data_IF_607562789080
#
_entry.id   IF_607562789080
#
_cell.length_a   1.000
_cell.length_b   1.000
_cell.length_c   1.000
_cell.angle_alpha   90.00
_cell.angle_beta   90.00
_cell.angle_gamma   90.00
#
_symmetry.space_group_name_H-M   'P 1'
#
loop_
_entity.id
_entity.type
_entity.pdbx_description
1 polymer ?
#
# COMPACT_ATOMS: atom_id res chain seq x y z
N UNK A 1 -7.48 -12.20 -0.02
CA UNK A 1 -7.17 -12.56 1.18
C UNK A 1 -6.02 -12.15 1.88
N UNK A 2 -5.48 -11.43 2.93
CA UNK A 2 -3.82 -11.89 3.27
C UNK A 2 -4.27 -11.88 4.85
N UNK A 3 -3.81 -13.28 5.57
CA UNK A 3 -4.02 -13.63 6.91
C UNK A 3 -2.42 -13.52 7.70
N UNK A 4 -2.05 -12.73 8.46
CA UNK A 4 -1.63 -12.52 9.54
C UNK A 4 -1.56 -13.31 10.68
N UNK A 5 -0.86 -14.34 11.22
CA UNK A 5 -0.71 -15.39 12.47
C UNK A 5 -0.01 -14.83 12.96
N UNK A 6 0.30 -14.63 14.59
CA UNK A 6 1.48 -14.56 15.65
C UNK A 6 2.76 -13.62 15.33
N UNK A 7 1.92 -13.19 14.36
CA UNK A 7 3.72 -11.85 13.75
C UNK A 7 4.21 -11.07 14.91
N UNK A 8 5.51 -11.20 15.04
CA UNK A 8 6.21 -10.31 15.71
C UNK A 8 7.57 -10.03 14.48
N UNK A 9 8.00 -8.83 15.35
CA UNK A 9 9.17 -8.48 15.03
C UNK A 9 10.23 -7.77 15.98
N UNK A 10 11.57 -7.96 15.58
CA UNK A 10 12.27 -7.40 17.04
C UNK A 10 13.20 -7.21 16.20
N UNK A 11 14.22 -6.35 16.94
CA UNK A 11 15.74 -5.79 16.41
C UNK A 11 16.06 -6.16 17.45
N UNK A 12 17.80 -6.62 17.42
CA UNK A 12 18.22 -7.44 19.00
C UNK A 12 17.20 -7.43 20.10
N UNK A 13 17.46 -6.41 21.27
CA UNK A 13 16.55 -6.60 22.48
C UNK A 13 15.33 -5.78 22.20
N UNK A 14 15.26 -4.88 21.43
CA UNK A 14 14.10 -4.31 21.10
C UNK A 14 12.76 -5.24 20.78
N UNK A 15 11.80 -4.96 20.99
CA UNK A 15 10.39 -5.75 20.22
C UNK A 15 9.88 -4.82 20.22
N UNK A 16 9.52 -4.38 18.29
CA UNK A 16 8.71 -3.64 17.97
C UNK A 16 7.28 -3.76 18.23
N UNK A 17 7.00 -5.65 17.62
CA UNK A 17 5.50 -5.81 18.35
C UNK A 17 5.60 -7.12 17.89
N UNK A 18 4.60 -8.16 18.95
CA UNK A 18 4.67 -9.73 18.76
C UNK A 18 3.09 -9.69 18.84
N UNK A 19 2.85 -11.35 18.46
CA UNK A 19 1.38 -11.56 18.83
C UNK A 19 0.72 -10.62 17.91
N UNK A 20 0.81 -10.67 17.02
CA UNK A 20 -0.35 -9.76 15.91
C UNK A 20 -0.51 -11.38 15.38
N UNK A 21 -1.94 -10.95 15.27
CA UNK A 21 -3.04 -11.63 14.31
C UNK A 21 -4.64 -10.91 13.93
N UNK A 22 -4.37 -10.57 12.80
CA UNK A 22 -5.45 -10.31 11.50
C UNK A 22 -5.53 -10.68 10.26
N UNK A 23 -6.90 -10.08 9.50
CA UNK A 23 -6.99 -10.34 8.58
C UNK A 23 -7.28 -9.32 7.76
N UNK A 24 -6.90 -9.33 6.38
CA UNK A 24 -7.62 -8.24 5.15
C UNK A 24 -7.99 -9.16 4.28
N UNK A 25 -9.45 -8.66 4.08
CA UNK A 25 -10.36 -9.48 3.22
C UNK A 25 -10.15 -8.60 1.51
N UNK A 26 -10.16 -9.16 0.50
CA UNK A 26 -10.65 -8.79 -0.80
C UNK A 26 -11.57 -7.41 -0.73
N UNK A 27 -11.19 -6.47 -1.26
CA UNK A 27 -12.26 -4.78 -1.47
C UNK A 27 -12.22 -4.46 0.12
N UNK A 28 -11.45 -4.97 1.13
CA UNK A 28 -11.07 -4.28 2.42
C UNK A 28 -9.80 -3.13 2.45
N UNK A 29 -10.24 -1.97 2.56
CA UNK A 29 -9.70 -0.81 3.29
C UNK A 29 -9.32 -0.92 4.98
N UNK A 30 -7.85 -1.45 5.24
CA UNK A 30 -7.37 -1.66 7.05
C UNK A 30 -6.30 0.06 6.66
N UNK A 31 -6.83 0.78 7.82
CA UNK A 31 -5.88 1.58 8.57
C UNK A 31 -5.07 0.89 9.40
N UNK A 32 -3.42 1.04 9.58
CA UNK A 32 -2.71 0.95 10.60
C UNK A 32 -2.57 2.19 11.38
N UNK A 33 -2.92 2.21 12.48
CA UNK A 33 -2.81 3.39 13.29
C UNK A 33 -1.74 2.79 14.81
N UNK A 34 -1.36 4.19 15.47
CA UNK A 34 -0.47 4.03 16.32
C UNK A 34 1.03 5.23 16.43
N UNK A 35 1.57 5.39 17.01
CA UNK A 35 2.61 6.49 17.83
C UNK A 35 3.71 6.67 16.59
N UNK A 36 4.22 7.74 16.27
CA UNK A 36 5.62 7.29 15.87
C UNK A 36 6.59 6.37 16.33
N UNK A 37 7.32 5.56 15.54
CA UNK A 37 8.69 4.37 15.84
C UNK A 37 7.60 3.04 16.15
N UNK A 38 6.12 3.24 16.26
CA UNK A 38 5.44 1.64 16.68
C UNK A 38 5.71 0.67 15.94
N UNK A 39 6.16 0.59 14.22
CA UNK A 39 6.56 0.11 13.51
C UNK A 39 5.55 -0.48 12.56
N UNK A 40 4.81 0.46 12.44
CA UNK A 40 3.55 0.44 11.14
C UNK A 40 4.15 0.20 10.01
N UNK A 41 5.33 1.11 9.16
CA UNK A 41 6.54 0.98 8.42
C UNK A 41 6.88 -0.14 7.95
N UNK A 42 7.27 -0.60 9.45
CA UNK A 42 7.86 -2.16 9.64
C UNK A 42 6.74 -3.32 9.29
N UNK A 43 6.11 -2.89 9.56
CA UNK A 43 4.54 -3.85 9.62
C UNK A 43 4.47 -3.82 7.84
N UNK A 44 4.25 -2.96 7.51
CA UNK A 44 4.03 -3.00 5.79
C UNK A 44 5.48 -3.34 5.19
N UNK A 45 6.62 -3.36 5.27
CA UNK A 45 7.75 -3.68 4.77
C UNK A 45 7.28 -5.33 5.29
N UNK A 46 7.16 -5.92 6.18
CA UNK A 46 7.26 -7.30 6.17
C UNK A 46 5.77 -7.78 5.41
N UNK A 47 4.84 -7.62 5.42
CA UNK A 47 3.65 -7.86 4.20
C UNK A 47 4.13 -7.90 3.21
N UNK A 48 4.80 -6.88 2.81
CA UNK A 48 5.45 -6.40 1.37
C UNK A 48 6.54 -7.58 0.63
N UNK A 49 6.94 -8.30 1.56
CA UNK A 49 8.48 -8.97 1.53
C UNK A 49 9.61 -8.49 1.20
N UNK A 50 9.91 -6.56 2.04
CA UNK A 50 10.66 -6.04 1.88
C UNK A 50 11.99 -5.93 2.90
N UNK A 51 11.12 -6.61 3.97
CA UNK A 51 11.53 -7.58 5.46
C UNK A 51 10.67 -8.74 5.94
N UNK A 52 11.47 -8.95 6.76
CA UNK A 52 11.11 -10.39 7.45
C UNK A 52 10.75 -10.09 9.05
N UNK A 53 9.53 -10.58 8.63
CA UNK A 53 9.17 -10.84 10.86
C UNK A 53 10.23 -11.24 11.29
N UNK A 54 9.99 -11.37 12.65
CA UNK A 54 10.83 -12.74 13.49
C UNK A 54 10.11 -14.09 14.43
N UNK A 55 8.69 -13.99 13.96
CA UNK A 55 8.20 -14.77 14.35
C UNK A 55 6.90 -14.81 13.34
N UNK A 56 6.37 -15.96 13.69
CA UNK A 56 4.53 -15.87 13.31
C UNK A 56 4.76 -16.20 11.53
N UNK A 57 3.31 -15.88 10.71
CA UNK A 57 3.71 -16.28 9.51
C UNK A 57 2.45 -15.16 8.79
N UNK A 58 2.86 -15.03 7.64
CA UNK A 58 1.93 -14.18 6.43
C UNK A 58 1.58 -15.00 5.44
N UNK A 59 0.10 -15.16 5.09
CA UNK A 59 -0.90 -16.28 3.99
C UNK A 59 -1.14 -15.10 3.00
N UNK A 60 -1.01 -15.52 2.05
CA UNK A 60 -1.83 -14.98 0.78
C UNK A 60 -2.12 -15.82 0.28
N UNK A 61 -4.22 -15.68 0.13
CA UNK A 61 -4.51 -16.44 -0.61
C UNK A 61 -4.86 -18.33 -0.18
N UNK A 62 -3.96 -18.25 0.56
CA UNK A 62 -3.97 -19.32 1.50
C UNK A 62 -2.69 -19.77 1.75
N UNK A 63 -1.77 -19.04 0.90
CA UNK A 63 -0.32 -19.30 0.59
C UNK A 63 0.67 -18.64 1.73
N UNK A 64 1.16 -19.28 2.47
CA UNK A 64 2.78 -19.04 3.20
C UNK A 64 3.57 -18.24 2.45
N UNK A 65 3.70 -16.97 2.43
CA UNK A 65 4.59 -15.74 1.67
C UNK A 65 5.90 -15.58 2.69
N UNK A 66 5.40 -16.08 4.00
CA UNK A 66 6.72 -16.01 4.76
C UNK A 66 8.16 -16.17 4.36
N UNK A 67 8.25 -17.40 4.23
CA UNK A 67 9.22 -18.17 3.93
C UNK A 67 10.04 -17.97 2.71
N UNK A 68 9.26 -16.59 1.61
CA UNK A 68 9.81 -16.78 0.36
C UNK A 68 11.12 -16.40 -0.01
N UNK A 69 12.01 -16.97 -0.94
CA UNK A 69 13.38 -16.61 -0.96
C UNK A 69 13.21 -15.78 -2.32
N UNK A 70 14.61 -14.45 -2.71
CA UNK A 70 14.66 -13.44 -3.02
C UNK A 70 13.78 -13.26 -4.17
N UNK A 71 13.81 -14.23 -5.22
CA UNK A 71 12.68 -14.74 -6.44
C UNK A 71 11.58 -14.84 -6.51
N UNK A 72 11.10 -15.88 -5.69
CA UNK A 72 9.67 -15.70 -5.31
C UNK A 72 9.08 -14.01 -4.71
N UNK A 73 10.06 -13.72 -3.86
CA UNK A 73 9.23 -12.97 -3.13
C UNK A 73 9.66 -11.06 -4.56
N UNK A 74 10.32 -11.71 -5.02
CA UNK A 74 10.30 -10.68 -6.60
C UNK A 74 8.86 -10.98 -7.15
N UNK A 75 8.86 -12.07 -7.51
CA UNK A 75 7.95 -12.40 -8.36
C UNK A 75 6.78 -11.60 -7.62
N UNK A 76 6.32 -11.80 -6.34
CA UNK A 76 5.61 -11.61 -5.42
C UNK A 76 5.44 -10.27 -5.59
N UNK A 77 5.94 -9.09 -4.88
CA UNK A 77 5.64 -7.39 -5.59
C UNK A 77 5.72 -7.41 -6.81
N UNK A 78 6.36 -7.98 -8.06
CA UNK A 78 6.03 -7.68 -9.69
C UNK A 78 4.48 -8.07 -9.68
N UNK A 79 3.57 -8.98 -9.37
CA UNK A 79 2.45 -9.71 -10.10
C UNK A 79 1.33 -8.83 -9.18
N UNK A 80 1.53 -9.06 -7.16
CA UNK A 80 0.35 -8.90 -6.42
C UNK A 80 0.14 -7.89 -6.34
N UNK A 81 1.66 -7.15 -5.48
CA UNK A 81 1.61 -5.85 -4.67
C UNK A 81 1.37 -4.99 -5.16
N UNK A 82 1.00 -3.44 -4.97
CA UNK A 82 0.72 -2.33 -5.12
C UNK A 82 1.65 -1.59 -3.60
N UNK A 83 2.78 -0.83 -3.83
CA UNK A 83 3.40 -0.48 -2.74
C UNK A 83 3.34 1.27 -3.07
N UNK A 84 2.65 2.38 -2.41
CA UNK A 84 2.45 3.55 -1.86
C UNK A 84 3.77 3.75 -0.41
N UNK A 85 5.11 4.27 -1.24
CA UNK A 85 6.00 5.06 -0.46
C UNK A 85 5.73 5.73 0.19
N UNK A 86 5.89 6.78 1.45
CA UNK A 86 6.46 8.23 1.74
C UNK A 86 7.05 8.73 0.95
N UNK A 87 7.71 8.53 0.39
CA UNK A 87 8.85 9.11 -0.69
C UNK A 87 8.40 9.14 -2.35
N UNK A 88 7.73 8.17 -2.62
CA UNK A 88 6.90 8.38 -3.83
C UNK A 88 7.66 7.15 -4.37
N UNK A 89 9.37 6.82 -4.47
CA UNK A 89 9.79 6.10 -4.96
C UNK A 89 9.79 5.90 -6.59
N UNK A 90 10.07 7.25 -6.89
CA UNK A 90 9.76 7.22 -8.49
C UNK A 90 11.28 7.17 -9.15
N UNK A 91 11.53 7.02 -10.27
CA UNK A 91 12.47 7.50 -11.02
C UNK A 91 13.14 8.84 -11.41
N UNK A 92 13.41 9.73 -10.84
CA UNK A 92 13.68 10.96 -11.02
C UNK A 92 13.44 11.71 -12.08
N UNK A 93 14.65 10.92 -13.05
CA UNK A 93 15.18 11.66 -14.30
C UNK A 93 14.72 10.75 -15.30
N UNK A 94 13.67 9.98 -15.37
CA UNK A 94 12.88 9.73 -16.22
C UNK A 94 11.27 10.19 -16.34
N UNK A 95 10.29 10.41 -17.44
CA UNK A 95 9.36 10.48 -17.79
C UNK A 95 8.57 9.85 -16.62
N UNK A 96 7.29 10.96 -16.79
CA UNK A 96 5.68 10.52 -15.73
C UNK A 96 5.55 9.58 -16.79
N UNK A 97 5.18 8.97 -17.63
CA UNK A 97 5.26 7.68 -18.85
C UNK A 97 6.04 6.68 -18.46
N UNK A 98 7.45 6.70 -18.44
CA UNK A 98 8.31 5.85 -18.14
C UNK A 98 8.01 5.17 -17.00
N UNK A 99 7.53 6.12 -15.63
CA UNK A 99 7.52 5.88 -14.20
C UNK A 99 6.19 4.23 -14.31
N UNK A 100 5.12 4.75 -14.82
CA UNK A 100 4.03 3.95 -15.64
C UNK A 100 3.93 3.02 -15.80
N UNK A 101 4.71 2.64 -16.90
CA UNK A 101 5.33 1.87 -17.83
C UNK A 101 6.28 0.43 -17.41
N UNK A 102 6.78 0.97 -16.43
CA UNK A 102 7.95 -0.24 -15.42
C UNK A 102 7.00 -0.80 -14.61
N UNK A 103 5.73 -0.45 -13.95
CA UNK A 103 5.10 -0.99 -12.92
C UNK A 103 3.91 -1.72 -14.36
N UNK A 104 3.22 -1.52 -15.81
CA UNK A 104 2.54 -2.28 -16.36
C UNK A 104 3.14 -3.53 -16.26
N UNK A 105 1.94 -4.90 -16.34
CA UNK A 105 2.19 -6.11 -16.39
C UNK A 105 2.00 -6.25 -17.94
N UNK A 106 2.93 -6.98 -18.92
CA UNK A 106 2.87 -7.65 -19.99
C UNK A 106 1.08 -8.01 -20.26
N UNK A 107 0.59 -7.21 -21.40
CA UNK A 107 -0.38 -6.81 -21.92
C UNK A 107 -0.87 -8.35 -22.14
N UNK A 108 -2.22 -9.09 -21.44
CA UNK A 108 -3.21 -10.20 -21.46
C UNK A 108 -4.05 -9.86 -22.83
N UNK A 109 -4.13 -10.60 -23.72
CA UNK A 109 -4.50 -10.25 -25.01
C UNK A 109 -6.28 -9.77 -24.98
N UNK A 110 -6.91 -10.05 -23.65
CA UNK A 110 -8.19 -9.61 -23.29
C UNK A 110 -8.32 -8.07 -22.94
N UNK A 111 -8.85 -7.29 -23.83
CA UNK A 111 -9.22 -5.84 -22.87
C UNK A 111 -9.17 -6.18 -21.64
N UNK A 112 -9.08 -4.07 -21.37
CA UNK A 112 -9.65 -3.81 -20.32
C UNK A 112 -8.63 -3.03 -19.43
N UNK A 113 -7.23 -3.46 -19.03
CA UNK A 113 -6.50 -2.76 -18.55
C UNK A 113 -6.14 -1.18 -18.84
N UNK A 114 -6.26 -0.54 -17.44
CA UNK A 114 -5.62 1.40 -17.75
C UNK A 114 -4.71 1.40 -18.77
N UNK A 115 -4.58 2.38 -19.58
CA UNK A 115 -3.56 2.88 -20.71
C UNK A 115 -2.98 4.25 -19.38
N UNK A 116 -1.46 4.63 -19.53
CA UNK A 116 -1.07 5.21 -19.20
C UNK A 116 -1.52 7.11 -18.80
N UNK A 117 -2.19 6.82 -20.38
CA UNK A 117 -3.44 7.84 -20.76
C UNK A 117 -4.53 7.91 -19.47
N UNK A 118 -5.18 6.88 -19.03
CA UNK A 118 -6.08 6.87 -18.64
C UNK A 118 -6.21 7.07 -17.05
N UNK A 119 -4.68 6.35 -16.63
CA UNK A 119 -4.31 6.69 -15.06
C UNK A 119 -3.99 8.17 -15.00
N UNK A 120 -3.40 9.00 -15.87
CA UNK A 120 -2.94 10.17 -15.33
C UNK A 120 -3.88 10.89 -15.29
N UNK A 121 -5.27 10.81 -16.73
CA UNK A 121 -6.51 11.51 -16.43
C UNK A 121 -7.19 11.29 -14.76
N UNK A 122 -7.06 9.93 -14.47
CA UNK A 122 -7.69 9.48 -13.43
C UNK A 122 -7.47 10.11 -11.87
N UNK A 123 -5.81 10.84 -12.25
CA UNK A 123 -4.88 11.69 -11.20
C UNK A 123 -5.05 12.79 -11.45
N UNK A 124 -5.39 14.09 -12.26
CA UNK A 124 -5.30 14.93 -13.08
C UNK A 124 -4.38 15.25 -13.74
N UNK A 125 -3.54 14.67 -13.92
CA UNK A 125 -1.96 14.73 -14.91
C UNK A 125 -2.45 14.72 -16.21
N UNK A 126 -3.56 14.52 -16.51
CA UNK A 126 -3.88 14.82 -18.25
C UNK A 126 -2.37 15.34 -19.04
N UNK A 127 -2.26 14.26 -19.86
CA UNK A 127 -1.10 15.43 -21.03
C UNK A 127 0.19 15.61 -20.85
N UNK A 128 0.53 15.09 -19.24
CA UNK A 128 1.87 15.24 -18.40
C UNK A 128 3.00 14.19 -18.97
N UNK A 129 2.73 13.05 -19.62
CA UNK A 129 3.24 11.76 -20.49
C UNK A 129 4.67 12.19 -20.17
N UNK A 130 5.10 13.25 -20.95
CA UNK A 130 6.55 13.37 -21.65
C UNK A 130 7.37 14.47 -20.27
N UNK A 131 6.80 14.78 -19.26
CA UNK A 131 7.39 15.65 -18.32
C UNK A 131 8.13 14.62 -17.53
N UNK A 132 9.18 15.14 -17.11
CA UNK A 132 10.56 13.96 -15.95
C UNK A 132 9.65 14.63 -14.82
N UNK A 133 9.66 13.85 -13.89
CA UNK A 133 9.34 13.50 -12.91
C UNK A 133 10.14 14.64 -11.54
N UNK A 134 11.39 15.07 -11.96
CA UNK A 134 12.22 15.96 -11.02
C UNK A 134 11.35 17.33 -11.11
N UNK A 135 10.83 17.41 -12.12
CA UNK A 135 10.10 19.07 -12.10
C UNK A 135 8.68 18.88 -11.31
N UNK A 136 8.70 17.88 -11.22
CA UNK A 136 6.87 17.66 -10.62
C UNK A 136 7.06 18.09 -8.94
N UNK A 137 5.62 19.06 -8.78
CA UNK A 137 5.39 19.56 -7.57
C UNK A 137 5.79 18.29 -6.49
N UNK A 138 5.84 18.01 -5.09
CA UNK A 138 5.76 16.87 -3.91
C UNK A 138 4.10 15.91 -4.60
N UNK A 139 3.02 16.87 -4.50
CA UNK A 139 1.77 16.39 -4.74
C UNK A 139 1.75 15.91 -6.47
N UNK A 140 2.21 16.49 -7.02
CA UNK A 140 2.42 16.33 -8.68
C UNK A 140 2.83 14.63 -8.63
N UNK A 141 4.20 14.16 -8.10
CA UNK A 141 5.19 13.10 -7.87
C UNK A 141 3.99 12.46 -6.92
N UNK A 142 3.74 12.19 -5.98
CA UNK A 142 2.18 11.69 -5.44
C UNK A 142 1.37 11.09 -6.52
N UNK A 143 0.60 12.18 -7.38
CA UNK A 143 -0.21 11.69 -8.40
C UNK A 143 0.44 10.59 -9.43
N UNK A 144 1.35 10.95 -9.50
CA UNK A 144 2.45 9.85 -10.65
C UNK A 144 2.30 8.44 -9.86
N UNK A 145 2.94 8.37 -8.78
CA UNK A 145 2.69 7.41 -7.66
C UNK A 145 1.24 6.50 -8.06
N UNK A 146 0.23 6.85 -7.63
CA UNK A 146 -0.90 6.61 -7.77
C UNK A 146 -1.12 6.03 -8.96
N UNK A 147 -1.10 7.12 -10.26
CA UNK A 147 -0.97 6.94 -11.13
C UNK A 147 -0.55 5.05 -11.41
N UNK A 148 0.49 5.12 -11.40
CA UNK A 148 1.28 4.01 -11.15
C UNK A 148 0.71 2.18 -10.70
N UNK A 149 -0.03 2.89 -9.74
CA UNK A 149 -0.54 1.64 -9.16
C UNK A 149 -2.16 1.29 -9.60
N UNK A 150 -2.59 2.48 -10.54
CA UNK A 150 -4.01 2.29 -11.55
C UNK A 150 -3.30 1.06 -12.45
N UNK A 151 -2.12 1.98 -13.37
CA UNK A 151 -1.77 1.02 -14.40
C UNK A 151 -1.28 -0.37 -14.36
N UNK A 152 -1.08 -0.85 -12.69
CA UNK A 152 -0.75 -2.07 -12.15
C UNK A 152 -1.82 -2.85 -12.08
N UNK A 153 -2.68 -2.39 -11.36
CA UNK A 153 -3.87 -3.57 -10.78
C UNK A 153 -3.58 -4.35 -9.86
N UNK A 154 -3.04 -4.20 -8.52
CA UNK A 154 -2.65 -5.24 -7.40
C UNK A 154 -3.55 -5.94 -7.06
N UNK A 155 -3.69 -7.13 -6.42
CA UNK A 155 -4.36 -7.68 -5.44
C UNK A 155 -4.15 -7.32 -4.39
N UNK A 156 -3.43 -6.36 -3.76
CA UNK A 156 -2.49 -6.09 -2.49
C UNK A 156 -2.17 -4.46 -2.30
N UNK A 157 -2.70 -3.58 -1.70
CA UNK A 157 -1.73 -2.10 -1.62
C UNK A 157 -1.57 -2.10 -0.21
N UNK A 158 -0.28 -1.87 -0.49
CA UNK A 158 0.20 -1.04 0.96
C UNK A 158 0.76 0.51 0.62
N UNK A 159 0.03 1.25 1.88
CA UNK A 159 0.45 2.84 1.64
C UNK A 159 1.17 2.95 2.62
N UNK A 160 2.12 3.55 2.72
CA UNK A 160 3.11 4.17 3.54
C UNK A 160 2.99 5.66 4.03
N UNK A 161 1.89 6.35 5.03
CA UNK A 161 1.86 7.07 4.93
C UNK A 161 1.53 8.58 3.76
N UNK A 162 0.69 8.02 3.22
CA UNK A 162 -0.02 8.20 2.03
C UNK A 162 -0.14 9.70 1.56
N UNK A 163 -0.80 10.37 3.10
CA UNK A 163 -1.53 12.02 3.04
C UNK A 163 -0.25 12.50 3.55
N UNK A 164 1.19 12.27 3.86
CA UNK A 164 1.54 13.19 5.51
C UNK A 164 2.22 14.60 4.86
N UNK A 165 2.39 15.07 3.66
CA UNK A 165 2.58 16.03 2.93
C UNK A 165 1.63 17.01 2.55
N UNK A 166 0.31 16.45 2.40
CA UNK A 166 -0.17 16.61 1.41
C UNK A 166 -1.57 17.73 2.18
N UNK A 167 -1.46 18.81 1.19
CA UNK A 167 -3.16 19.34 1.19
C UNK A 167 -4.65 18.45 1.54
N UNK A 168 -5.66 19.40 1.90
CA UNK A 168 -6.90 18.46 1.99
C UNK A 168 -7.35 18.11 0.54
N UNK A 169 -6.69 18.63 -0.71
CA UNK A 169 -7.55 18.48 -1.71
C UNK A 169 -7.08 17.34 -2.39
N UNK A 170 -5.94 17.22 -2.24
CA UNK A 170 -4.46 16.10 -2.65
C UNK A 170 -4.91 14.69 -1.49
N UNK A 171 -5.14 15.39 -0.11
CA UNK A 171 -5.36 14.21 0.27
C UNK A 171 -7.02 13.19 0.35
N UNK A 172 -7.95 14.17 -0.27
CA UNK A 172 -9.41 13.21 -0.09
C UNK A 172 -9.05 12.57 -1.87
N UNK A 173 -7.90 13.13 -2.54
CA UNK A 173 -8.28 12.04 -4.49
C UNK A 173 -7.19 11.28 -4.06
N UNK A 174 -6.24 10.88 -2.70
CA UNK A 174 -5.40 9.67 -2.60
C UNK A 174 -6.16 8.76 -1.75
N UNK A 175 -6.90 9.12 -0.92
CA UNK A 175 -8.26 8.16 -0.34
C UNK A 175 -8.81 7.91 -1.10
N UNK A 176 -9.86 8.42 -2.33
CA UNK A 176 -10.71 8.28 -3.12
C UNK A 176 -10.45 6.86 -3.97
N UNK A 177 -8.85 7.09 -4.65
CA UNK A 177 -8.37 6.83 -5.73
C UNK A 177 -8.13 5.26 -4.37
N UNK A 178 -7.73 4.82 -3.42
CA UNK A 178 -7.45 3.69 -2.59
C UNK A 178 -8.70 3.10 -2.66
N UNK A 179 -10.23 4.02 -2.01
CA UNK A 179 -11.45 3.56 -1.96
C UNK A 179 -11.58 2.73 -3.34
N UNK A 180 -11.61 3.39 -4.56
CA UNK A 180 -12.18 2.75 -4.98
C UNK A 180 -11.24 1.42 -5.97
N UNK A 181 -9.85 1.25 -5.68
CA UNK A 181 -9.18 -0.28 -5.95
C UNK A 181 -9.72 -0.89 -4.96
N UNK A 182 -10.13 -0.58 -3.45
CA UNK A 182 -10.64 -1.37 -2.45
C UNK A 182 -12.16 -2.01 -2.98
N UNK A 183 -13.06 -0.86 -3.65
CA UNK A 183 -14.26 -1.56 -4.17
C UNK A 183 -14.31 -2.17 -5.36
N UNK A 184 -13.10 -2.29 -6.42
CA UNK A 184 -12.59 -3.13 -7.33
C UNK A 184 -12.24 -4.42 -6.46
N UNK A 185 -12.12 -4.99 -5.46
CA UNK A 185 -11.75 -6.02 -5.09
C UNK A 185 -10.51 -5.95 -4.40
N UNK A 186 -9.66 -5.25 -4.77
CA UNK A 186 -8.16 -4.90 -4.15
C UNK A 186 -8.27 -4.74 -2.68
N UNK A 187 -7.43 -5.59 -1.93
CA UNK A 187 -6.88 -5.44 -0.27
C UNK A 187 -5.83 -4.36 0.17
N UNK A 188 -6.30 -3.22 0.85
CA UNK A 188 -5.33 -2.07 0.86
C UNK A 188 -5.56 -2.05 2.60
N UNK A 189 -3.79 -1.72 2.79
CA UNK A 189 -3.50 -1.48 3.89
C UNK A 189 -2.84 0.10 4.10
N UNK A 190 -3.52 0.79 4.77
CA UNK A 190 -2.56 2.34 5.29
C UNK A 190 -1.90 2.34 6.54
N UNK A 191 -0.94 2.83 6.43
CA UNK A 191 -0.47 3.19 7.28
C UNK A 191 -0.47 4.93 7.66
N UNK A 192 -1.37 5.44 8.71
CA UNK A 192 -1.83 6.76 8.52
C UNK A 192 -1.30 6.95 10.29
N UNK A 193 -1.31 8.37 10.48
CA UNK A 193 -1.61 9.26 11.78
C UNK A 193 -2.43 10.33 11.29
N UNK A 194 -3.37 10.20 10.36
CA UNK A 194 -4.70 11.23 9.70
C UNK A 194 -5.96 10.27 10.36
N UNK A 195 -6.63 11.55 11.15
CA UNK A 195 -7.95 10.57 11.30
C UNK A 195 -8.69 10.72 10.53
N UNK A 196 -8.68 11.85 9.43
CA UNK A 196 -9.85 11.73 8.40
C UNK A 196 -9.29 10.42 6.91
N UNK A 197 -8.09 10.22 7.21
CA UNK A 197 -7.79 8.80 6.52
C UNK A 197 -8.25 7.61 7.41
N UNK A 198 -8.03 7.49 7.99
CA UNK A 198 -8.10 6.47 9.36
C UNK A 198 -9.97 6.34 9.39
N UNK A 199 -10.50 7.45 9.29
CA UNK A 199 -12.26 7.45 9.36
C UNK A 199 -12.61 6.79 8.19
N UNK A 200 -12.00 7.06 7.15
CA UNK A 200 -12.67 6.13 5.97
C UNK A 200 -11.93 4.76 5.57
N UNK A 201 -11.73 4.22 6.64
CA UNK A 201 -11.30 2.63 6.32
C UNK A 201 -12.48 2.02 7.36
N UNK A 202 -12.77 0.61 6.95
CA UNK A 202 -13.48 -0.03 7.20
C UNK A 202 -13.36 -0.90 8.43
N UNK A 203 -11.80 -0.91 8.46
CA UNK A 203 -11.47 -1.88 10.19
C UNK A 203 -9.83 -0.64 10.56
N UNK A 204 -9.51 -0.83 11.96
CA UNK A 204 -8.37 0.14 11.99
C UNK A 204 -8.02 -0.91 13.24
N UNK A 205 -6.29 -1.48 12.93
CA UNK A 205 -5.54 -1.50 13.60
C UNK A 205 -4.75 -1.03 14.45
N UNK A 206 -4.41 -1.24 15.44
CA UNK A 206 -3.41 -0.45 16.63
C UNK A 206 -2.37 -1.21 16.29
N UNK A 207 -1.14 -0.36 16.01
CA UNK A 207 0.48 -1.47 16.09
C UNK A 207 1.01 -0.11 17.31
N UNK A 208 1.37 -0.75 17.99
CA UNK A 208 2.63 -0.33 18.88
C UNK A 208 2.06 -0.60 20.75
N UNK A 209 3.37 -0.41 21.23
CA UNK A 209 3.80 -1.24 22.45
C UNK A 209 3.03 -2.79 22.78
N UNK A 210 4.08 -3.33 23.84
CA UNK A 210 4.08 -4.75 23.78
C UNK A 210 3.10 -5.14 25.05
N UNK A 211 1.92 -4.47 24.69
CA UNK A 211 0.62 -5.00 25.69
C UNK A 211 -0.77 -4.62 24.43
N UNK A 212 -1.41 -6.54 24.05
CA UNK A 212 -2.87 -7.03 23.45
C UNK A 212 -2.54 -6.21 22.28
N UNK A 213 -3.28 -6.36 21.35
CA UNK A 213 -2.79 -6.17 20.05
C UNK A 213 -4.92 -5.65 20.55
N UNK A 214 -4.91 -4.73 20.26
CA UNK A 214 -6.09 -3.82 20.56
C UNK A 214 -7.12 -4.65 19.10
N UNK A 215 -8.67 -4.58 19.80
CA UNK A 215 -9.69 -5.25 18.91
C UNK A 215 -9.64 -4.41 17.70
N UNK A 216 -9.74 -5.57 16.49
CA UNK A 216 -9.94 -4.95 15.01
C UNK A 216 -11.61 -4.54 15.49
N UNK A 217 -11.68 -2.70 15.43
CA UNK A 217 -12.84 -2.28 15.24
C UNK A 217 -13.37 -2.72 14.14
N UNK A 218 -14.62 -3.22 13.45
CA UNK A 218 -14.89 -3.04 12.21
C UNK A 218 -16.02 -2.18 12.71
N UNK A 219 -16.38 -1.40 11.81
CA UNK A 219 -17.52 -0.29 11.22
C UNK A 219 -18.64 -1.29 10.92
N UNK A 220 -19.78 -1.26 11.82
CA UNK A 220 -20.90 -2.05 11.40
C UNK A 220 -21.76 -0.78 10.62
N UNK A 221 -22.03 -1.52 9.44
CA UNK A 221 -22.83 -0.67 8.30
C UNK A 221 -24.14 -0.18 8.63
N UNK A 222 -24.68 0.30 9.27
CA UNK A 222 -25.91 0.79 9.66
C UNK A 222 -26.32 1.64 8.45
#
# INVERSE_FOLDING_TARGET
MIKIENLGKSYGPRTLWSGLDFTVQHGQLLALVGPSGSGKSTLLNCLGLLDSPSTGAIHHEGKDITGFGPGAARRYRRDVLGYLFQNYALIENATVAANLEVAMKPRRKRGGSPTVADALKRVGLDGREKEQVHRLSGGEQQRVALARLIVKEPALVLADEPTGALDHENTTLVVDILRTMSDDGCAVVIATHNDAVRDRCDTVLTVGSATEPGPVKNKEHA
#
